data_IF_705566441890
#
_entry.id   IF_705566441890
#
_cell.length_a   1.000
_cell.length_b   1.000
_cell.length_c   1.000
_cell.angle_alpha   90.00
_cell.angle_beta   90.00
_cell.angle_gamma   90.00
#
_symmetry.space_group_name_H-M   'P 1'
#
loop_
_entity.id
_entity.type
_entity.pdbx_description
1 polymer ?
#
# COMPACT_ATOMS: atom_id res chain seq x y z
N UNK A 1 20.08 19.13 8.70
CA UNK A 1 19.10 20.06 9.58
C UNK A 1 17.98 18.37 9.39
N UNK A 2 17.95 17.71 8.41
CA UNK A 2 17.09 16.62 8.51
C UNK A 2 17.95 15.41 8.99
N UNK A 3 19.19 14.59 9.26
CA UNK A 3 19.36 14.31 9.77
C UNK A 3 19.71 14.49 11.33
N UNK A 4 19.95 15.56 12.08
CA UNK A 4 19.85 16.38 13.27
C UNK A 4 18.53 16.23 13.74
N UNK A 5 17.26 16.35 13.28
CA UNK A 5 16.43 15.81 13.60
C UNK A 5 15.12 14.98 13.54
N UNK A 6 15.63 13.95 12.30
CA UNK A 6 14.87 12.91 11.63
C UNK A 6 15.57 11.29 11.49
N UNK A 7 17.34 12.25 11.89
CA UNK A 7 18.17 10.31 11.77
C UNK A 7 18.24 9.67 12.59
N UNK A 8 17.78 8.35 12.64
CA UNK A 8 17.80 7.13 13.83
C UNK A 8 18.73 6.21 12.88
N UNK A 9 19.20 5.78 14.23
CA UNK A 9 20.18 4.52 14.09
C UNK A 9 19.18 3.45 15.33
N UNK A 10 18.52 2.10 14.45
CA UNK A 10 17.82 1.66 15.40
C UNK A 10 18.77 0.26 15.23
N UNK A 11 19.31 -0.64 16.34
CA UNK A 11 19.74 -1.85 16.89
C UNK A 11 18.46 -2.71 17.24
N UNK A 12 18.15 -3.88 16.25
CA UNK A 12 17.49 -4.98 16.69
C UNK A 12 17.86 -5.92 16.66
N UNK A 13 17.11 -7.27 18.03
CA UNK A 13 18.20 -8.09 18.28
C UNK A 13 17.67 -9.44 17.31
N UNK A 14 17.11 -9.40 16.50
CA UNK A 14 16.73 -9.97 15.19
C UNK A 14 16.73 -9.61 13.90
N UNK A 15 16.14 -10.32 12.81
CA UNK A 15 15.99 -10.01 11.37
C UNK A 15 14.33 -9.36 11.41
N UNK A 16 13.72 -10.29 12.29
CA UNK A 16 12.18 -10.09 12.72
C UNK A 16 11.79 -8.57 13.05
N UNK A 17 12.61 -8.76 13.86
CA UNK A 17 12.38 -7.17 14.43
C UNK A 17 12.77 -6.22 13.43
N UNK A 18 13.87 -5.83 12.63
CA UNK A 18 14.14 -5.20 12.21
C UNK A 18 13.17 -5.35 10.35
N UNK A 19 12.76 -6.23 9.75
CA UNK A 19 11.57 -6.38 8.97
C UNK A 19 10.61 -5.27 9.64
N UNK A 20 9.70 -5.87 10.51
CA UNK A 20 8.53 -5.05 11.37
C UNK A 20 9.06 -3.62 11.49
N UNK A 21 10.07 -3.04 12.06
CA UNK A 21 10.63 -1.69 11.41
C UNK A 21 9.95 -0.80 10.36
N UNK A 22 10.99 -1.72 9.57
CA UNK A 22 11.14 -1.15 7.79
C UNK A 22 9.72 -1.29 7.67
N UNK A 23 8.40 -1.78 8.07
CA UNK A 23 7.45 -2.39 7.52
C UNK A 23 6.38 -1.03 8.07
N UNK A 24 7.04 -1.01 9.55
CA UNK A 24 6.15 0.69 10.27
C UNK A 24 6.63 1.69 9.72
N UNK A 25 7.81 1.75 9.51
CA UNK A 25 7.81 3.48 9.30
C UNK A 25 7.71 3.33 7.65
N UNK A 26 7.47 2.47 6.74
CA UNK A 26 7.15 2.22 5.17
C UNK A 26 7.88 3.72 4.76
N UNK A 27 9.22 3.69 4.26
CA UNK A 27 9.43 4.37 4.54
C UNK A 27 9.19 4.59 2.31
N UNK A 28 9.84 5.77 2.17
CA UNK A 28 10.09 6.23 0.50
C UNK A 28 10.55 5.73 -0.51
N UNK A 29 12.15 4.98 0.32
CA UNK A 29 13.06 4.27 -0.67
C UNK A 29 13.53 3.19 0.73
N UNK A 30 13.62 2.38 0.86
CA UNK A 30 13.90 1.43 1.50
C UNK A 30 15.67 0.29 0.78
N UNK A 31 16.80 0.79 1.37
CA UNK A 31 17.96 -0.04 0.55
C UNK A 31 18.29 -1.23 2.10
N UNK A 32 18.14 -2.48 1.32
CA UNK A 32 18.01 -3.82 1.37
C UNK A 32 20.10 -4.53 1.71
N UNK A 33 20.52 -3.94 2.52
CA UNK A 33 21.97 -4.48 2.38
C UNK A 33 22.41 -5.85 3.62
N UNK A 34 21.79 -6.34 2.55
CA UNK A 34 21.78 -7.82 4.02
C UNK A 34 22.63 -8.83 2.93
N UNK A 35 23.50 -9.73 3.03
CA UNK A 35 24.03 -11.69 2.68
C UNK A 35 22.96 -11.98 1.12
N UNK A 36 21.60 -11.92 1.74
CA UNK A 36 20.64 -12.38 1.22
C UNK A 36 19.68 -11.81 1.17
N UNK A 37 19.93 -10.47 0.49
CA UNK A 37 18.15 -9.70 0.29
C UNK A 37 17.45 -9.95 -0.28
N UNK A 38 17.20 -10.57 -1.35
CA UNK A 38 16.08 -11.46 -1.99
C UNK A 38 15.28 -12.27 -0.65
N UNK A 39 15.78 -13.20 0.14
CA UNK A 39 15.02 -13.70 1.21
C UNK A 39 14.43 -12.89 1.99
N UNK A 40 14.50 -11.53 2.23
CA UNK A 40 13.88 -10.84 2.94
C UNK A 40 12.51 -10.33 2.38
N UNK A 41 12.45 -9.83 1.03
CA UNK A 41 11.42 -9.52 0.10
C UNK A 41 10.27 -10.12 0.32
N UNK A 42 9.47 -11.38 0.34
CA UNK A 42 8.31 -11.40 0.55
C UNK A 42 8.25 -11.02 1.59
N UNK A 43 8.67 -10.54 2.79
CA UNK A 43 8.03 -10.20 4.64
C UNK A 43 8.68 -7.99 4.06
N UNK A 44 9.03 -7.72 3.35
CA UNK A 44 8.83 -6.73 3.00
C UNK A 44 7.43 -5.46 2.46
N UNK A 45 6.76 -5.18 3.22
CA UNK A 45 5.15 -5.17 2.60
C UNK A 45 5.32 -3.61 2.29
N UNK A 46 5.75 -2.69 3.11
CA UNK A 46 5.51 -1.43 3.11
C UNK A 46 6.44 -0.38 2.94
N UNK A 47 7.33 0.16 1.35
CA UNK A 47 8.29 0.70 0.90
C UNK A 47 7.61 1.30 -0.58
N UNK A 48 8.39 2.13 -0.82
CA UNK A 48 7.82 3.19 -2.00
C UNK A 48 8.80 2.74 -3.01
N UNK A 49 10.23 2.83 -2.96
CA UNK A 49 10.88 1.46 -3.98
C UNK A 49 12.08 0.63 -2.84
N UNK A 50 11.83 -0.27 -3.39
CA UNK A 50 12.67 -1.59 -2.29
C UNK A 50 14.10 -1.65 -3.47
N UNK A 51 15.09 -1.50 -2.76
CA UNK A 51 16.32 -1.39 -3.79
C UNK A 51 17.43 -2.47 -2.81
N UNK A 52 17.68 -3.72 -3.72
CA UNK A 52 18.14 -5.04 -3.06
C UNK A 52 19.68 -5.35 -3.16
N UNK A 53 20.46 -5.50 -2.20
CA UNK A 53 21.92 -5.64 -1.90
C UNK A 53 22.76 -4.10 -2.59
N UNK A 54 24.23 -4.49 -2.57
CA UNK A 54 25.10 -3.24 -2.06
C UNK A 54 24.95 -2.48 -3.68
N UNK A 55 24.95 -3.21 -4.79
CA UNK A 55 25.51 -2.67 -6.04
C UNK A 55 23.64 -1.82 -6.50
N UNK A 56 22.83 -1.64 -6.17
CA UNK A 56 21.41 -1.05 -6.24
C UNK A 56 21.01 0.27 -5.35
N UNK A 57 22.15 1.40 -5.92
CA UNK A 57 21.46 2.67 -4.55
C UNK A 57 20.79 3.47 -5.15
N UNK A 58 20.12 3.69 -4.55
CA UNK A 58 18.95 5.09 -4.48
C UNK A 58 18.51 5.87 -5.84
N UNK A 59 19.96 6.64 -6.60
CA UNK A 59 19.98 7.21 -7.79
C UNK A 59 19.76 6.14 -9.30
N UNK A 60 19.88 4.98 -8.99
CA UNK A 60 19.87 3.63 -10.06
C UNK A 60 18.27 3.86 -10.16
N UNK A 61 17.50 4.16 -9.25
CA UNK A 61 16.17 3.96 -9.47
C UNK A 61 15.69 4.79 -9.93
N UNK A 62 16.11 6.41 -9.28
CA UNK A 62 15.85 7.28 -9.99
C UNK A 62 15.66 8.44 -10.95
N UNK A 63 17.10 7.91 -11.51
CA UNK A 63 17.54 8.27 -12.99
C UNK A 63 17.86 7.30 -14.34
N UNK A 64 17.66 6.11 -14.04
CA UNK A 64 18.07 4.92 -14.43
C UNK A 64 17.41 3.39 -15.02
N UNK A 65 16.68 3.27 -14.09
CA UNK A 65 16.73 2.15 -13.80
C UNK A 65 14.79 1.42 -14.41
N UNK A 66 14.18 2.84 -14.54
CA UNK A 66 13.06 2.70 -15.47
C UNK A 66 11.54 2.73 -14.87
N UNK A 67 11.57 2.59 -13.32
CA UNK A 67 10.32 3.09 -12.81
C UNK A 67 10.52 4.60 -12.20
N UNK A 68 8.99 4.79 -11.60
CA UNK A 68 8.48 6.17 -11.97
C UNK A 68 9.98 6.78 -10.52
N UNK A 69 9.51 7.78 -10.03
CA UNK A 69 10.56 8.11 -9.04
C UNK A 69 9.74 9.15 -8.43
N UNK A 70 8.09 8.77 -8.48
CA UNK A 70 7.24 9.89 -7.77
C UNK A 70 6.67 8.50 -6.86
N UNK A 71 7.24 8.68 -5.63
CA UNK A 71 6.94 7.37 -4.81
C UNK A 71 5.98 7.86 -3.62
N UNK A 72 6.16 7.00 -2.86
CA UNK A 72 4.47 7.78 -1.74
C UNK A 72 5.87 7.84 -0.42
N UNK A 73 5.06 9.07 0.10
CA UNK A 73 6.07 9.77 1.19
C UNK A 73 5.68 9.52 2.36
N UNK A 74 6.28 9.83 3.61
CA UNK A 74 5.51 10.35 5.09
C UNK A 74 5.08 9.32 5.39
N UNK A 75 5.48 7.60 4.98
CA UNK A 75 4.79 6.77 5.98
C UNK A 75 3.50 5.83 4.58
N UNK A 76 3.29 6.49 3.60
CA UNK A 76 1.81 6.50 2.94
C UNK A 76 1.94 5.07 2.13
N UNK A 77 3.40 4.80 2.12
CA UNK A 77 3.72 3.81 1.10
C UNK A 77 2.57 2.14 1.83
N UNK A 78 2.34 2.35 2.93
CA UNK A 78 1.13 2.00 3.80
C UNK A 78 0.06 1.24 2.87
N UNK A 79 -0.29 2.16 1.54
CA UNK A 79 -1.96 2.33 1.28
C UNK A 79 -1.65 2.49 -0.31
N UNK A 80 -0.34 3.81 -0.44
CA UNK A 80 0.11 4.63 -1.72
C UNK A 80 0.89 3.16 -2.63
N UNK A 81 0.61 3.15 -3.66
CA UNK A 81 1.80 2.94 -4.75
C UNK A 81 2.67 3.99 -5.46
N UNK A 82 3.70 3.12 -6.15
CA UNK A 82 4.37 4.58 -7.15
C UNK A 82 3.69 4.56 -8.31
N UNK A 83 4.14 6.34 -8.55
CA UNK A 83 3.18 6.66 -9.82
C UNK A 83 2.94 5.79 -10.76
N UNK A 84 1.87 5.23 -11.49
CA UNK A 84 1.99 4.81 -12.90
C UNK A 84 0.25 4.92 -13.16
N UNK A 85 0.09 4.09 -14.63
CA UNK A 85 -1.35 4.65 -15.30
C UNK A 85 -2.25 4.00 -14.26
N UNK A 86 -2.17 3.13 -13.69
CA UNK A 86 -3.67 2.91 -12.86
C UNK A 86 -4.04 3.80 -11.85
N UNK A 87 -2.67 4.79 -11.45
CA UNK A 87 -3.25 6.26 -10.67
C UNK A 87 -4.36 7.27 -11.57
N UNK A 88 -4.35 7.13 -12.61
CA UNK A 88 -5.51 8.09 -13.67
C UNK A 88 -6.37 7.13 -14.07
N UNK A 89 -6.33 6.29 -13.80
CA UNK A 89 -7.82 5.24 -14.44
C UNK A 89 -8.80 5.02 -12.99
N UNK A 90 -10.01 5.25 -13.48
CA UNK A 90 -10.94 5.45 -12.46
C UNK A 90 -11.64 3.95 -13.07
N UNK A 91 -12.12 3.20 -11.78
CA UNK A 91 -12.72 1.64 -11.41
C UNK A 91 -13.74 2.17 -10.53
N UNK A 92 -15.25 1.59 -11.20
CA UNK A 92 -16.47 1.78 -10.84
C UNK A 92 -16.98 0.51 -10.71
N UNK A 93 -17.81 -0.13 -9.63
CA UNK A 93 -17.95 -1.23 -9.46
C UNK A 93 -19.93 -0.93 -10.04
N UNK A 94 -20.61 -2.09 -11.08
CA UNK A 94 -21.70 -1.91 -11.23
C UNK A 94 -22.38 -2.90 -10.72
N UNK A 95 -23.37 -3.03 -9.92
CA UNK A 95 -24.19 -3.55 -9.42
C UNK A 95 -25.51 -3.80 -9.88
N UNK A 96 -26.00 -4.68 -10.54
CA UNK A 96 -27.48 -4.46 -11.15
C UNK A 96 -28.04 -6.44 -10.72
N UNK A 97 -29.34 -6.30 -10.28
CA UNK A 97 -30.00 -7.80 -10.04
C UNK A 97 -31.20 -7.44 -10.59
N UNK A 98 -31.61 -8.86 -11.06
CA UNK A 98 -33.20 -9.12 -11.50
C UNK A 98 -34.08 -9.41 -9.75
N UNK A 99 -35.19 -9.13 -10.10
CA UNK A 99 -36.16 -9.52 -8.78
C UNK A 99 -35.94 -10.76 -8.20
N UNK A 100 -35.71 -12.06 -9.57
CA UNK A 100 -35.52 -13.21 -9.12
C UNK A 100 -34.28 -13.35 -8.80
N UNK A 101 -33.33 -12.91 -9.24
CA UNK A 101 -31.89 -13.01 -8.48
C UNK A 101 -32.14 -12.55 -6.86
N UNK A 102 -32.22 -11.43 -6.90
CA UNK A 102 -32.82 -10.82 -5.31
C UNK A 102 -33.43 -11.46 -4.54
N UNK A 103 -34.34 -12.36 -5.03
CA UNK A 103 -35.09 -13.32 -3.91
C UNK A 103 -34.54 -14.35 -3.75
N UNK A 104 -33.46 -15.10 -4.57
CA UNK A 104 -32.66 -16.11 -4.26
C UNK A 104 -31.65 -15.91 -3.44
N UNK A 105 -31.17 -14.62 -2.62
CA UNK A 105 -30.19 -14.25 -1.68
C UNK A 105 -30.99 -13.32 -0.31
N UNK A 106 -31.68 -13.79 -0.91
CA UNK A 106 -32.67 -13.33 0.96
C UNK A 106 -32.85 -14.13 2.32
N UNK A 107 -32.06 -14.72 1.91
CA UNK A 107 -31.38 -15.95 2.89
C UNK A 107 -30.00 -15.34 3.38
N UNK A 108 -29.58 -14.49 2.79
CA UNK A 108 -28.36 -13.98 3.27
C UNK A 108 -28.56 -12.79 4.18
N UNK A 109 -28.51 -13.29 5.72
CA UNK A 109 -28.34 -12.14 6.26
C UNK A 109 -26.78 -11.37 6.30
N UNK A 110 -27.07 -10.28 5.33
CA UNK A 110 -26.16 -9.41 5.47
C UNK A 110 -26.36 -8.31 6.75
N UNK A 111 -25.53 -9.13 7.84
CA UNK A 111 -25.73 -8.26 8.82
C UNK A 111 -24.86 -7.02 8.58
N UNK A 112 -26.21 -6.24 8.87
CA UNK A 112 -25.71 -4.83 8.04
C UNK A 112 -25.16 -4.56 9.53
N UNK A 113 -23.39 -4.43 9.87
CA UNK A 113 -23.23 -3.70 11.14
C UNK A 113 -23.76 -2.42 11.17
N UNK A 114 -24.19 -1.80 11.74
CA UNK A 114 -24.53 -0.28 12.05
C UNK A 114 -23.12 0.63 12.28
N UNK A 115 -21.98 0.04 11.69
CA UNK A 115 -20.97 1.24 12.19
C UNK A 115 -20.31 1.39 11.27
N UNK A 116 -20.79 1.48 10.09
CA UNK A 116 -20.36 1.84 8.89
C UNK A 116 -21.52 3.08 8.72
N UNK A 117 -20.68 4.69 9.07
CA UNK A 117 -21.82 5.70 8.68
C UNK A 117 -21.84 6.19 7.14
N UNK A 118 -20.76 5.48 6.26
CA UNK A 118 -20.96 5.60 4.73
C UNK A 118 -21.80 4.80 4.24
N UNK A 119 -22.52 3.61 4.78
CA UNK A 119 -23.42 3.28 3.96
C UNK A 119 -25.22 3.94 4.38
N UNK A 120 -24.77 5.05 4.93
CA UNK A 120 -26.25 5.69 5.05
C UNK A 120 -26.35 6.80 4.48
N UNK A 121 -25.27 6.75 3.40
CA UNK A 121 -25.39 7.78 2.40
C UNK A 121 -25.57 7.24 1.08
N UNK A 122 -26.30 6.72 0.83
CA UNK A 122 -26.35 6.62 -0.83
C UNK A 122 -27.64 7.22 -1.45
N UNK A 123 -27.21 8.21 -2.29
CA UNK A 123 -28.26 9.10 -2.92
C UNK A 123 -29.03 7.78 -3.83
N UNK A 124 -30.44 7.69 -4.00
CA UNK A 124 -31.22 7.05 -4.52
C UNK A 124 -32.04 8.09 -5.07
N UNK A 125 -31.68 7.59 -6.55
CA UNK A 125 -31.94 8.68 -7.87
C UNK A 125 -33.09 7.55 -7.99
N UNK A 126 -34.33 8.41 -7.97
CA UNK A 126 -36.20 7.78 -8.34
C UNK A 126 -36.42 8.54 -9.55
N UNK A 127 -36.69 7.93 -10.40
CA UNK A 127 -37.66 9.12 -11.28
C UNK A 127 -38.91 8.80 -11.07
N UNK A 128 -39.23 10.10 -11.13
CA UNK A 128 -40.67 10.52 -10.61
C UNK A 128 -41.81 10.66 -11.76
#
# INVERSE_FOLDING_TARGET
LSLTNQGKIIVAKDMETVIEMANLSAPEHLEVITKEPFALLPFIRNAGAIFLGAYSPEPLGDYYAGPNHVLPTGGTAKFYSVLNVETFMKKTSIIAYTAQALAAVKGLSVAAEPTNPAALYSPVMSEV
#
